data_IF_970957182853
#
_entry.id   IF_970957182853
#
_cell.length_a   1.000
_cell.length_b   1.000
_cell.length_c   1.000
_cell.angle_alpha   90.00
_cell.angle_beta   90.00
_cell.angle_gamma   90.00
#
_symmetry.space_group_name_H-M   'P 1'
#
loop_
_entity.id
_entity.type
_entity.pdbx_description
1 polymer ?
#
# COMPACT_ATOMS: atom_id res chain seq x y z
N UNK A 1 -13.21 5.18 16.92
CA UNK A 1 -12.67 3.85 16.66
C UNK A 1 -11.05 3.54 16.85
N UNK A 2 -10.36 4.62 17.23
CA UNK A 2 -9.14 4.65 17.72
C UNK A 2 -9.55 3.55 19.29
N UNK A 3 -10.57 4.10 19.69
CA UNK A 3 -10.86 3.14 21.17
C UNK A 3 -11.10 2.20 21.70
N UNK A 4 -11.01 1.40 20.52
CA UNK A 4 -10.98 0.16 20.27
C UNK A 4 -9.71 -1.09 20.64
N UNK A 5 -8.72 -0.07 20.63
CA UNK A 5 -7.56 -0.39 20.60
C UNK A 5 -6.81 -0.34 22.46
N UNK A 6 -7.91 0.02 23.17
CA UNK A 6 -7.77 -0.10 24.65
C UNK A 6 -8.01 -1.41 25.27
N UNK A 7 -7.23 -2.60 25.08
CA UNK A 7 -6.92 -3.70 25.28
C UNK A 7 -6.13 -3.28 26.56
N UNK A 8 -5.90 -4.17 27.46
CA UNK A 8 -5.27 -3.59 28.48
C UNK A 8 -3.61 -4.17 28.60
N UNK A 9 -3.20 -4.15 27.51
CA UNK A 9 -1.55 -4.53 26.90
C UNK A 9 -1.05 -3.15 25.87
N UNK A 10 -2.35 -2.36 25.77
CA UNK A 10 -1.81 -1.55 24.18
C UNK A 10 -1.30 0.05 25.16
N UNK A 11 -0.25 0.37 24.82
CA UNK A 11 -0.11 1.80 25.30
C UNK A 11 -0.89 2.85 25.35
N UNK A 12 -0.85 3.70 26.19
CA UNK A 12 -2.15 4.93 26.21
C UNK A 12 -1.75 5.75 24.78
N UNK A 13 -3.21 5.99 24.21
CA UNK A 13 -2.68 6.83 23.02
C UNK A 13 -2.09 7.98 23.34
N UNK A 14 -1.44 8.84 24.74
CA UNK A 14 -0.87 9.84 24.58
C UNK A 14 0.45 9.65 24.32
N UNK A 15 0.98 8.48 24.93
CA UNK A 15 2.72 7.48 24.86
C UNK A 15 2.87 7.27 23.13
N UNK A 16 2.12 6.65 22.57
CA UNK A 16 2.31 6.51 21.32
C UNK A 16 1.80 7.73 20.34
N UNK A 17 1.31 8.91 20.72
CA UNK A 17 1.94 10.19 20.28
C UNK A 17 3.13 10.75 20.44
N UNK A 18 3.53 10.58 21.91
CA UNK A 18 4.67 10.74 22.13
C UNK A 18 6.03 10.03 21.28
N UNK A 19 6.14 8.71 21.43
CA UNK A 19 6.62 7.78 20.58
C UNK A 19 6.92 8.24 18.83
N UNK A 20 5.60 8.46 18.26
CA UNK A 20 5.80 8.89 17.09
C UNK A 20 6.29 9.96 16.89
N UNK A 21 6.05 11.17 17.79
CA UNK A 21 6.72 12.64 17.94
C UNK A 21 8.18 12.22 18.08
N UNK A 22 8.84 11.69 19.01
CA UNK A 22 10.38 11.40 19.03
C UNK A 22 10.94 10.39 18.26
N UNK A 23 10.19 9.37 17.27
CA UNK A 23 10.59 9.09 15.90
C UNK A 23 10.79 9.72 14.63
N UNK A 24 9.50 10.85 14.41
CA UNK A 24 9.76 11.84 13.57
C UNK A 24 11.17 13.04 13.81
N UNK A 25 11.02 13.21 15.19
CA UNK A 25 12.71 13.90 15.93
C UNK A 25 13.74 13.27 15.56
N UNK A 26 13.46 11.76 15.36
CA UNK A 26 15.40 10.99 15.38
C UNK A 26 15.57 11.20 13.79
N UNK A 27 14.50 11.07 12.97
CA UNK A 27 14.20 10.45 11.80
C UNK A 27 15.10 12.53 11.12
N UNK A 28 13.89 13.58 11.65
CA UNK A 28 14.62 14.85 11.23
C UNK A 28 16.06 15.10 11.41
N UNK A 29 16.71 14.32 12.51
CA UNK A 29 17.89 14.80 12.79
C UNK A 29 18.99 13.49 12.12
N UNK A 30 18.29 12.69 11.49
CA UNK A 30 19.55 11.68 10.79
C UNK A 30 19.36 12.34 9.34
N UNK A 31 18.82 13.01 9.19
CA UNK A 31 18.33 13.44 7.56
C UNK A 31 19.44 14.72 7.62
N UNK A 32 19.56 15.72 8.96
CA UNK A 32 20.29 16.58 9.26
C UNK A 32 21.94 16.08 9.05
N UNK A 33 22.13 14.87 9.48
CA UNK A 33 23.51 14.72 9.43
C UNK A 33 24.20 13.48 8.05
N UNK A 34 23.03 13.54 7.39
CA UNK A 34 23.22 13.17 5.89
C UNK A 34 24.00 13.93 5.32
N UNK A 35 25.19 14.28 4.89
CA UNK A 35 25.59 14.98 3.61
C UNK A 35 25.38 14.82 2.30
N UNK A 36 24.33 15.73 2.17
CA UNK A 36 24.06 15.64 0.17
C UNK A 36 24.78 16.38 -0.60
N UNK A 37 26.03 15.42 -1.05
CA UNK A 37 27.09 15.42 -1.82
C UNK A 37 26.78 17.10 -3.12
N UNK A 38 25.24 16.71 -4.03
CA UNK A 38 24.80 17.44 -4.69
C UNK A 38 24.05 18.78 -4.10
N UNK A 39 24.67 19.95 -3.77
CA UNK A 39 23.83 21.12 -4.07
C UNK A 39 23.43 21.34 -5.44
N UNK A 40 22.45 21.00 -5.85
CA UNK A 40 21.79 21.72 -7.25
C UNK A 40 21.54 23.19 -7.00
N UNK A 41 21.78 24.21 -7.74
CA UNK A 41 21.05 25.44 -7.47
C UNK A 41 19.60 25.52 -7.34
N UNK A 42 18.96 25.43 -6.86
CA UNK A 42 17.56 25.35 -6.97
C UNK A 42 16.76 27.03 -6.71
N UNK A 43 17.27 27.49 -7.93
CA UNK A 43 16.31 28.88 -8.31
C UNK A 43 14.77 28.16 -8.81
N UNK A 44 13.94 27.69 -7.42
CA UNK A 44 13.00 26.60 -8.24
C UNK A 44 11.63 27.34 -7.31
N UNK A 45 10.44 27.50 -7.82
CA UNK A 45 9.28 27.95 -6.78
C UNK A 45 8.98 26.96 -6.27
N UNK A 46 8.82 27.59 -4.65
CA UNK A 46 8.44 27.12 -3.86
C UNK A 46 7.27 25.74 -3.65
N UNK A 47 6.66 26.02 -4.57
CA UNK A 47 5.21 24.99 -4.74
C UNK A 47 5.37 25.11 -6.22
N UNK A 48 5.65 23.52 -6.75
CA UNK A 48 5.64 23.12 -8.42
C UNK A 48 4.85 21.76 -8.07
N UNK A 49 3.37 21.70 -8.76
CA UNK A 49 2.82 20.19 -9.14
C UNK A 49 3.88 19.35 -9.61
N UNK A 50 4.79 19.45 -10.82
CA UNK A 50 5.12 19.05 -11.60
C UNK A 50 5.92 17.97 -10.70
N UNK A 51 6.62 18.64 -9.57
CA UNK A 51 7.78 17.64 -8.83
C UNK A 51 6.93 16.41 -7.98
N UNK A 52 5.60 16.99 -7.69
CA UNK A 52 4.85 15.91 -6.73
C UNK A 52 4.39 14.72 -7.64
N UNK A 53 3.54 15.46 -8.90
CA UNK A 53 2.93 14.13 -9.76
C UNK A 53 3.83 13.92 -11.30
N UNK A 54 4.16 12.32 -11.26
CA UNK A 54 4.36 12.29 -12.52
C UNK A 54 3.37 11.91 -13.64
N UNK A 55 2.92 12.50 -14.52
CA UNK A 55 1.69 12.15 -15.85
C UNK A 55 1.87 10.80 -15.93
N UNK A 56 3.04 10.49 -16.58
CA UNK A 56 3.59 9.66 -17.15
C UNK A 56 3.07 7.73 -16.45
N UNK A 57 3.81 8.56 -14.80
CA UNK A 57 3.30 7.04 -14.09
C UNK A 57 1.71 7.26 -13.24
N UNK A 58 1.31 8.33 -13.38
CA UNK A 58 -0.16 8.26 -13.26
C UNK A 58 -0.96 7.70 -13.40
N UNK A 59 -1.20 6.88 -14.09
CA UNK A 59 -2.05 5.18 -14.92
C UNK A 59 -1.25 3.92 -13.62
N UNK A 60 -0.25 3.89 -14.05
CA UNK A 60 -0.22 2.47 -13.01
C UNK A 60 -0.57 3.15 -11.48
N UNK A 61 -0.07 4.05 -11.28
CA UNK A 61 -0.21 4.89 -10.19
C UNK A 61 -2.15 5.08 -8.95
N UNK A 62 -2.82 5.50 -10.20
CA UNK A 62 -4.25 4.78 -9.90
C UNK A 62 -4.69 4.13 -9.77
N UNK A 63 -4.12 2.91 -10.32
CA UNK A 63 -4.29 1.65 -10.15
C UNK A 63 -3.76 0.70 -8.52
N UNK A 64 -2.49 1.23 -8.76
CA UNK A 64 -1.83 1.04 -7.54
C UNK A 64 -2.96 1.49 -6.13
N UNK A 65 -3.26 2.85 -6.31
CA UNK A 65 -4.47 3.08 -5.18
C UNK A 65 -4.94 2.49 -4.72
N UNK A 66 -5.54 1.14 -5.39
CA UNK A 66 -6.59 0.21 -4.79
C UNK A 66 -5.95 -0.59 -4.27
N UNK A 67 -4.69 -0.86 -3.26
CA UNK A 67 -3.89 -1.90 -3.27
C UNK A 67 -4.19 -1.23 -1.39
N UNK A 68 -3.74 0.41 -1.60
CA UNK A 68 -3.37 0.89 0.29
C UNK A 68 -5.27 1.25 0.18
N UNK A 69 -6.03 1.47 -0.60
CA UNK A 69 -7.25 1.02 0.25
C UNK A 69 -7.78 0.08 0.63
N UNK A 70 -7.80 -1.22 -0.14
CA UNK A 70 -8.11 -2.36 0.27
C UNK A 70 -7.30 -2.70 1.50
N UNK A 71 -6.19 -2.05 1.73
CA UNK A 71 -5.39 -2.41 2.94
C UNK A 71 -6.32 -2.04 4.41
N UNK A 72 -6.42 -0.27 3.77
CA UNK A 72 -6.51 0.36 4.60
C UNK A 72 -8.28 0.09 5.35
N UNK A 73 -9.13 -0.48 4.36
CA UNK A 73 -10.44 -1.17 4.68
C UNK A 73 -10.36 -2.09 5.54
N UNK A 74 -9.63 -2.97 5.37
CA UNK A 74 -9.41 -4.05 6.40
C UNK A 74 -8.58 -3.72 7.10
N UNK A 75 -7.80 -3.11 7.43
CA UNK A 75 -6.88 -2.44 9.05
C UNK A 75 -8.12 -2.07 9.90
N UNK A 76 -9.06 -0.83 9.40
CA UNK A 76 -10.46 -0.08 10.04
C UNK A 76 -11.01 -1.11 10.29
N UNK A 77 -11.31 -2.26 9.91
CA UNK A 77 -12.51 -3.33 10.64
C UNK A 77 -12.30 -4.32 11.88
N UNK A 78 -10.80 -4.88 11.40
CA UNK A 78 -10.16 -5.42 12.56
C UNK A 78 -9.20 -4.86 13.62
N UNK A 79 -9.46 -4.60 14.66
CA UNK A 79 -8.95 -4.21 15.76
C UNK A 79 -7.98 -5.35 16.18
N UNK A 80 -7.22 -5.97 15.59
CA UNK A 80 -6.59 -7.26 16.09
C UNK A 80 -5.14 -7.03 15.83
N UNK A 81 -4.20 -7.16 17.23
CA UNK A 81 -2.58 -6.92 16.82
C UNK A 81 -1.83 -8.22 16.23
N UNK A 82 -2.48 -9.71 16.49
CA UNK A 82 -2.17 -10.45 15.94
C UNK A 82 -2.39 -10.89 14.50
N UNK A 83 -3.46 -9.94 13.97
CA UNK A 83 -3.68 -9.92 12.52
C UNK A 83 -2.96 -9.01 11.72
N UNK A 84 -2.50 -8.05 12.54
CA UNK A 84 -1.72 -7.46 11.42
C UNK A 84 -0.41 -7.51 11.81
N UNK A 85 -0.19 -8.41 12.88
CA UNK A 85 1.10 -8.85 12.80
C UNK A 85 1.69 -10.31 11.20
N UNK A 86 0.27 -10.54 11.38
CA UNK A 86 0.41 -11.69 10.02
C UNK A 86 0.10 -11.40 9.01
N UNK A 87 -0.18 -10.10 8.50
CA UNK A 87 0.19 -9.53 7.27
C UNK A 87 1.60 -8.93 6.83
N UNK A 88 1.96 -8.77 8.44
CA UNK A 88 3.67 -8.20 8.39
C UNK A 88 4.05 -9.51 7.24
N UNK A 89 4.27 -10.49 8.40
CA UNK A 89 4.52 -11.56 8.36
C UNK A 89 4.26 -12.09 6.94
N UNK A 90 3.11 -11.82 6.04
CA UNK A 90 2.96 -12.30 4.77
C UNK A 90 3.98 -11.41 3.99
N UNK A 91 3.94 -10.62 3.86
CA UNK A 91 4.65 -9.48 3.18
C UNK A 91 6.11 -9.70 3.36
N UNK A 92 6.69 -10.19 4.79
CA UNK A 92 8.31 -10.38 4.92
C UNK A 92 8.34 -11.51 3.69
N UNK A 93 7.37 -12.85 3.94
CA UNK A 93 7.68 -13.98 3.03
C UNK A 93 7.37 -13.42 1.60
N UNK A 94 6.76 -12.23 0.73
CA UNK A 94 6.84 -12.45 -0.23
C UNK A 94 8.26 -11.51 -0.88
N UNK A 95 8.91 -10.57 0.91
CA UNK A 95 10.50 -10.15 0.28
C UNK A 95 11.41 -11.59 0.12
N UNK A 96 11.08 -12.12 0.74
CA UNK A 96 11.91 -13.76 0.26
C UNK A 96 11.82 -14.34 -0.75
N UNK A 97 10.40 -14.31 -0.93
CA UNK A 97 10.17 -15.58 -2.07
C UNK A 97 10.42 -14.36 -3.40
N UNK A 98 10.63 -12.90 -3.55
CA UNK A 98 10.90 -12.15 -4.82
C UNK A 98 12.20 -12.59 -4.33
N UNK A 99 13.21 -12.58 -3.79
CA UNK A 99 14.43 -13.03 -4.26
C UNK A 99 14.59 -14.63 -4.58
N UNK A 100 13.84 -15.79 -4.10
CA UNK A 100 14.50 -16.81 -4.61
C UNK A 100 13.96 -17.40 -5.77
N UNK A 101 12.99 -16.65 -6.14
CA UNK A 101 11.79 -17.04 -7.09
C UNK A 101 11.56 -16.29 -8.46
N UNK A 102 11.80 -17.14 -9.51
CA UNK A 102 11.61 -16.34 -10.79
C UNK A 102 10.22 -15.56 -11.41
N UNK A 103 9.67 -16.16 -10.38
CA UNK A 103 7.90 -15.14 -10.73
C UNK A 103 7.90 -13.86 -10.57
N UNK A 104 9.71 -13.03 -10.02
CA UNK A 104 9.59 -11.84 -10.24
C UNK A 104 9.87 -11.32 -11.52
N UNK A 105 10.28 -12.22 -12.49
CA UNK A 105 10.41 -11.45 -13.81
C UNK A 105 8.97 -11.47 -15.02
N UNK A 106 7.97 -12.03 -14.54
CA UNK A 106 6.71 -12.11 -14.72
C UNK A 106 5.78 -11.00 -14.27
N UNK A 107 5.75 -9.47 -14.38
CA UNK A 107 4.96 -8.92 -13.78
C UNK A 107 3.44 -8.84 -13.62
N UNK A 108 2.87 -9.19 -15.28
CA UNK A 108 1.89 -9.44 -15.47
C UNK A 108 1.29 -10.48 -14.32
N UNK A 109 2.07 -11.99 -14.10
CA UNK A 109 1.74 -13.10 -13.10
C UNK A 109 1.37 -12.64 -11.95
N UNK A 110 2.67 -11.86 -11.75
CA UNK A 110 3.16 -11.21 -9.88
C UNK A 110 1.91 -9.95 -9.87
N UNK A 111 0.98 -9.87 -10.09
CA UNK A 111 0.21 -8.84 -10.03
C UNK A 111 -1.23 -9.52 -10.17
N UNK A 112 -1.64 -10.52 -11.21
CA UNK A 112 -2.56 -10.98 -11.15
C UNK A 112 -2.47 -12.28 -9.33
N UNK A 113 -1.51 -12.72 -9.51
CA UNK A 113 -0.69 -14.08 -8.27
C UNK A 113 -1.48 -12.87 -7.29
N UNK A 114 -0.57 -11.43 -7.05
CA UNK A 114 -0.92 -10.97 -5.33
C UNK A 114 -2.43 -10.31 -5.33
N UNK A 115 -2.94 -10.23 -6.50
CA UNK A 115 -4.47 -9.95 -6.42
C UNK A 115 -5.58 -10.94 -5.87
N UNK A 116 -5.19 -12.02 -7.21
CA UNK A 116 -6.11 -13.30 -6.19
C UNK A 116 -5.51 -13.49 -4.78
N UNK A 117 -4.35 -13.23 -4.11
CA UNK A 117 -3.85 -14.01 -2.55
C UNK A 117 -4.91 -12.91 -1.92
N UNK A 118 -4.71 -11.38 -2.33
CA UNK A 118 -5.24 -10.51 -1.78
C UNK A 118 -7.30 -10.90 -1.47
N UNK A 119 -7.85 -11.37 -2.98
CA UNK A 119 -8.89 -11.54 -2.53
C UNK A 119 -9.65 -13.01 -2.09
N UNK A 120 -8.30 -14.06 -2.13
CA UNK A 120 -9.02 -15.23 -1.55
C UNK A 120 -8.86 -15.13 0.09
N UNK A 121 -7.69 -14.38 0.81
CA UNK A 121 -7.84 -13.87 1.85
C UNK A 121 -8.82 -13.22 2.14
N UNK A 122 -9.84 -11.90 1.64
CA UNK A 122 -10.84 -10.92 1.64
C UNK A 122 -11.92 -11.74 1.76
N UNK A 123 -12.13 -13.33 1.47
CA UNK A 123 -13.30 -14.16 0.84
C UNK A 123 -13.21 -14.90 2.45
N UNK A 124 -11.73 -15.09 2.59
CA UNK A 124 -11.60 -15.87 4.39
C UNK A 124 -12.43 -14.92 5.33
N UNK A 125 -11.87 -13.70 5.63
CA UNK A 125 -12.29 -13.28 6.24
C UNK A 125 -14.15 -12.57 6.44
N UNK A 126 -14.79 -12.82 5.26
CA UNK A 126 -16.11 -12.87 4.98
C UNK A 126 -16.76 -13.69 5.81
N UNK A 127 -15.91 -15.66 5.36
CA UNK A 127 -16.84 -16.45 5.62
C UNK A 127 -16.15 -16.73 6.83
N UNK A 128 -15.32 -16.92 7.98
CA UNK A 128 -14.96 -17.12 8.83
C UNK A 128 -14.69 -15.86 9.74
N UNK A 129 -15.31 -16.20 10.84
CA UNK A 129 -15.22 -15.21 11.82
C UNK A 129 -14.07 -15.48 13.30
N UNK A 130 -13.75 -16.59 13.34
CA UNK A 130 -12.63 -16.77 14.52
C UNK A 130 -11.70 -17.95 14.17
N UNK A 131 -10.73 -17.74 14.68
CA UNK A 131 -9.46 -18.32 15.51
C UNK A 131 -8.39 -18.31 14.03
N UNK A 132 -7.51 -19.73 13.89
CA UNK A 132 -6.51 -19.80 12.94
C UNK A 132 -6.89 -19.56 11.41
N UNK A 133 -7.68 -19.23 10.94
CA UNK A 133 -8.48 -18.94 9.47
C UNK A 133 -8.05 -17.37 9.53
N UNK A 134 -8.15 -16.77 10.44
CA UNK A 134 -8.30 -15.12 10.77
C UNK A 134 -6.66 -14.67 10.26
N UNK A 135 -5.97 -15.34 11.44
CA UNK A 135 -4.45 -15.07 10.80
C UNK A 135 -3.92 -15.80 9.33
N UNK A 136 -4.41 -16.51 9.25
CA UNK A 136 -4.62 -17.92 7.32
C UNK A 136 -4.83 -16.19 6.35
N UNK A 137 -6.05 -15.69 6.31
CA UNK A 137 -6.49 -14.79 5.87
C UNK A 137 -5.69 -13.36 5.89
N UNK A 138 -5.01 -12.90 7.20
CA UNK A 138 -4.24 -11.78 7.09
C UNK A 138 -2.98 -12.30 6.65
N UNK A 139 -2.28 -13.15 6.93
CA UNK A 139 -0.71 -13.72 5.90
C UNK A 139 -1.34 -13.35 4.58
N UNK A 140 -2.38 -14.34 3.80
CA UNK A 140 -2.46 -14.16 2.12
C UNK A 140 -2.76 -12.72 1.85
N UNK A 141 -3.59 -11.80 2.84
CA UNK A 141 -3.30 -10.47 2.34
C UNK A 141 -1.89 -9.76 2.43
N UNK A 142 -1.84 -9.98 3.15
CA UNK A 142 0.08 -9.63 3.60
C UNK A 142 0.98 -9.69 2.60
N UNK A 143 0.86 -11.08 2.04
CA UNK A 143 1.96 -11.68 0.57
C UNK A 143 1.09 -11.06 -0.76
N UNK A 144 -0.50 -10.94 -0.57
CA UNK A 144 -0.77 -10.78 -1.91
C UNK A 144 -0.98 -8.99 -2.18
N UNK A 145 -0.56 -7.87 -1.20
CA UNK A 145 -0.45 -6.76 -0.97
C UNK A 145 1.17 -6.17 -1.71
N UNK A 146 1.96 -7.65 -0.65
CA UNK A 146 3.82 -7.34 -1.33
C UNK A 146 3.23 -7.57 -3.17
N UNK A 147 3.35 -8.81 -3.27
CA UNK A 147 3.09 -9.25 -4.65
C UNK A 147 2.70 -7.75 -5.99
N UNK A 148 1.49 -7.47 -5.59
CA UNK A 148 1.40 -6.23 -6.52
C UNK A 148 2.26 -4.69 -6.10
N UNK A 149 1.65 -4.44 -5.30
CA UNK A 149 3.03 -3.39 -4.62
C UNK A 149 4.45 -3.57 -5.45
N UNK A 150 5.18 -4.67 -5.36
CA UNK A 150 6.50 -4.86 -5.27
C UNK A 150 6.17 -4.68 -7.23
N UNK A 151 5.78 -5.27 -7.75
CA UNK A 151 5.58 -4.98 -9.25
C UNK A 151 5.12 -3.28 -9.44
N UNK A 152 4.19 -3.32 -8.99
CA UNK A 152 3.68 -1.24 -9.16
C UNK A 152 4.72 -0.20 -8.83
N UNK A 153 5.25 -0.54 -8.13
CA UNK A 153 7.31 0.06 -7.57
C UNK A 153 7.40 -0.13 -8.78
N UNK A 154 8.03 -1.59 -9.19
CA UNK A 154 8.75 -1.13 -10.70
C UNK A 154 8.38 -0.92 -11.74
N UNK A 155 7.16 -0.74 -12.17
CA UNK A 155 6.47 0.09 -12.99
C UNK A 155 6.90 1.92 -13.12
N UNK A 156 6.74 1.93 -11.55
CA UNK A 156 6.85 3.11 -11.64
C UNK A 156 8.37 4.10 -11.54
N UNK A 157 9.47 2.78 -11.05
CA UNK A 157 10.69 3.36 -10.99
C UNK A 157 11.29 2.76 -12.73
N UNK A 158 10.62 2.03 -13.91
CA UNK A 158 11.24 2.05 -14.76
C UNK A 158 10.30 2.76 -16.13
N UNK A 159 9.25 3.25 -15.85
CA UNK A 159 8.55 4.09 -16.78
C UNK A 159 8.84 5.75 -17.25
N UNK A 160 9.66 6.22 -15.75
CA UNK A 160 10.25 7.55 -15.75
C UNK A 160 11.52 7.70 -16.50
N UNK A 161 11.88 8.60 -17.36
CA UNK A 161 13.54 9.11 -17.50
C UNK A 161 14.43 9.14 -16.56
N UNK A 162 15.97 8.97 -16.10
CA UNK A 162 16.83 8.59 -15.25
C UNK A 162 16.06 10.07 -14.48
N UNK A 163 16.34 11.24 -14.76
CA UNK A 163 16.07 12.50 -14.65
C UNK A 163 14.62 12.67 -13.01
N UNK A 164 13.45 11.54 -13.82
CA UNK A 164 12.12 11.84 -12.74
C UNK A 164 12.15 10.83 -12.35
N UNK A 165 12.91 9.59 -11.55
CA UNK A 165 12.94 8.60 -10.90
C UNK A 165 12.54 9.24 -9.52
N UNK A 166 13.00 10.28 -9.02
CA UNK A 166 12.63 10.83 -7.74
C UNK A 166 11.21 11.40 -7.73
N UNK A 167 10.92 12.01 -8.43
CA UNK A 167 9.44 12.70 -8.66
C UNK A 167 8.09 11.27 -8.78
N UNK A 168 9.35 10.48 -9.38
CA UNK A 168 7.42 9.11 -9.71
C UNK A 168 7.58 8.40 -8.23
N UNK A 169 8.89 8.39 -7.40
CA UNK A 169 8.67 7.62 -6.22
C UNK A 169 8.08 8.39 -5.09
N UNK A 170 8.14 9.69 -5.34
CA UNK A 170 7.19 10.86 -4.73
C UNK A 170 5.61 10.73 -5.07
N UNK A 171 5.36 10.15 -6.68
CA UNK A 171 3.96 10.70 -6.89
C UNK A 171 3.60 9.07 -6.03
N UNK A 172 4.47 8.11 -6.13
CA UNK A 172 4.06 6.72 -4.99
C UNK A 172 3.52 6.37 -3.42
N UNK A 173 4.58 7.24 -3.23
CA UNK A 173 3.81 7.88 -1.87
C UNK A 173 3.03 8.81 -1.44
N UNK A 174 2.55 9.39 -2.02
CA UNK A 174 1.67 10.39 -2.39
C UNK A 174 0.03 9.21 -2.59
N UNK A 175 0.17 8.67 -3.49
CA UNK A 175 -0.90 8.17 -3.93
C UNK A 175 -0.94 6.76 -3.12
N UNK A 176 -0.35 6.49 -2.26
CA UNK A 176 -0.11 5.25 -1.21
C UNK A 176 -0.48 5.65 0.24
N UNK A 177 -0.26 6.94 0.43
CA UNK A 177 -0.50 7.33 1.93
C UNK A 177 -1.98 8.12 1.32
N UNK A 178 -2.36 8.94 0.56
CA UNK A 178 -4.34 9.28 0.06
C UNK A 178 -4.96 7.59 0.14
N UNK A 179 -4.75 6.79 -1.08
CA UNK A 179 -5.44 5.81 -0.57
C UNK A 179 -5.42 5.04 0.52
N UNK A 180 -4.73 5.21 1.65
CA UNK A 180 -4.10 4.57 2.77
C UNK A 180 -5.29 5.30 3.52
N UNK A 181 -5.50 6.78 3.83
CA UNK A 181 -6.05 7.73 4.32
C UNK A 181 -7.42 7.96 4.10
N UNK A 182 -7.57 7.80 2.38
CA UNK A 182 -9.03 7.69 2.47
C UNK A 182 -9.83 6.64 2.73
N UNK A 183 -9.61 5.49 2.70
CA UNK A 183 -10.08 4.24 3.15
C UNK A 183 -10.70 4.53 4.62
N UNK A 184 -9.46 4.47 5.17
CA UNK A 184 -9.63 4.61 7.07
C UNK A 184 -10.59 6.34 7.01
N UNK A 185 -10.46 7.19 5.93
CA UNK A 185 -12.02 7.97 6.31
C UNK A 185 -13.36 7.62 6.15
N UNK A 186 -13.62 6.76 4.93
CA UNK A 186 -14.48 6.59 4.56
C UNK A 186 -15.16 4.82 5.47
N UNK A 187 -14.42 4.25 5.57
CA UNK A 187 -14.14 3.15 6.94
C UNK A 187 -15.08 3.95 8.41
N UNK A 188 -14.25 4.72 8.81
CA UNK A 188 -14.47 5.38 9.80
C UNK A 188 -16.00 5.87 9.71
N UNK A 189 -16.02 7.18 9.02
CA UNK A 189 -17.35 7.80 8.71
C UNK A 189 -18.31 7.41 8.89
N UNK A 190 -18.51 6.08 9.21
CA UNK A 190 -20.22 4.96 9.08
C UNK A 190 -21.05 5.62 8.28
N UNK A 191 -20.28 6.69 7.06
CA UNK A 191 -21.69 7.22 5.92
C UNK A 191 -21.67 5.88 4.93
N UNK A 192 -21.07 4.58 4.69
CA UNK A 192 -20.62 4.11 3.88
C UNK A 192 -21.07 2.79 4.12
N UNK A 193 -20.35 2.47 5.43
CA UNK A 193 -20.14 1.00 5.82
C UNK A 193 -20.91 1.25 7.19
N UNK A 194 -22.06 0.22 7.87
CA UNK A 194 -22.66 -0.23 8.84
C UNK A 194 -21.92 -0.75 9.90
N UNK A 195 -21.52 -2.06 9.17
CA UNK A 195 -20.70 -3.12 9.66
C UNK A 195 -19.39 -3.21 9.05
N UNK A 196 -18.53 -4.29 9.80
CA UNK A 196 -17.23 -4.67 9.24
C UNK A 196 -17.43 -5.40 8.20
N UNK A 197 -18.68 -6.57 7.84
CA UNK A 197 -18.95 -7.00 6.71
C UNK A 197 -19.24 -6.34 5.34
N UNK A 198 -19.76 -5.19 6.03
CA UNK A 198 -20.15 -4.37 4.49
C UNK A 198 -18.74 -3.97 4.12
N UNK A 199 -18.08 -3.44 4.71
CA UNK A 199 -16.34 -2.99 5.09
C UNK A 199 -15.44 -4.12 3.64
N UNK A 200 -15.64 -5.22 4.34
CA UNK A 200 -14.74 -6.43 3.33
C UNK A 200 -15.54 -6.45 2.01
N UNK A 201 -16.59 -6.71 1.96
CA UNK A 201 -17.72 -6.61 0.66
C UNK A 201 -16.50 -5.34 -0.09
N UNK A 202 -17.02 -4.29 0.36
CA UNK A 202 -16.71 -3.14 -0.62
C UNK A 202 -14.73 -3.36 -0.68
N UNK A 203 -13.79 -4.07 0.17
CA UNK A 203 -12.91 -3.78 -0.14
C UNK A 203 -12.81 -5.07 -1.06
N UNK A 204 -13.11 -6.63 -1.30
CA UNK A 204 -13.38 -7.30 -2.54
C UNK A 204 -14.02 -6.11 -3.94
N UNK A 205 -14.56 -5.73 -3.96
CA UNK A 205 -15.08 -4.63 -4.79
C UNK A 205 -14.07 -4.41 -5.61
N UNK A 206 -13.28 -3.43 -4.62
CA UNK A 206 -12.52 -2.31 -5.10
C UNK A 206 -11.00 -3.21 -5.69
N UNK A 207 -11.08 -4.63 -5.02
CA UNK A 207 -10.06 -5.30 -5.42
C UNK A 207 -10.04 -5.86 -6.80
N UNK A 208 -11.50 -6.12 -6.85
CA UNK A 208 -11.75 -7.15 -8.22
C UNK A 208 -11.58 -5.74 -9.49
N UNK A 209 -12.16 -4.61 -8.68
CA UNK A 209 -11.98 -3.51 -9.91
C UNK A 209 -10.60 -3.09 -9.99
N UNK A 210 -9.46 -3.12 -9.29
CA UNK A 210 -8.40 -3.44 -9.74
C UNK A 210 -7.64 -4.07 -10.47
N UNK A 211 -8.17 -5.44 -10.34
CA UNK A 211 -7.72 -6.14 -11.03
C UNK A 211 -8.07 -6.43 -12.76
N UNK A 212 -9.64 -5.94 -12.42
CA UNK A 212 -10.18 -5.59 -14.26
C UNK A 212 -9.14 -4.35 -15.01
N UNK A 213 -8.61 -3.17 -13.92
CA UNK A 213 -8.43 -2.09 -14.64
C UNK A 213 -6.66 -2.64 -14.68
N UNK A 214 -6.31 -3.03 -13.96
CA UNK A 214 -4.77 -3.96 -14.50
C UNK A 214 -4.43 -4.58 -15.77
N UNK A 215 -5.39 -5.64 -15.60
CA UNK A 215 -6.11 -6.16 -17.01
C UNK A 215 -5.89 -5.52 -18.65
N UNK A 216 -6.51 -4.89 -18.16
CA UNK A 216 -7.80 -4.06 -19.21
C UNK A 216 -6.58 -3.18 -19.84
N UNK A 217 -6.12 -1.84 -18.91
CA UNK A 217 -5.25 -0.44 -19.16
C UNK A 217 -3.86 -0.84 -18.66
N UNK A 218 -3.59 -0.91 -17.51
CA UNK A 218 -2.17 -0.50 -17.26
C UNK A 218 -0.92 -1.49 -17.27
N UNK A 219 -1.49 -2.60 -17.84
CA UNK A 219 -0.22 -3.92 -18.50
C UNK A 219 -0.20 -3.71 -19.74
N UNK A 220 -1.50 -2.28 -20.89
CA UNK A 220 -1.44 -2.54 -22.05
C UNK A 220 -0.13 -1.39 -22.16
N UNK A 221 -0.57 -0.41 -21.24
CA UNK A 221 -0.16 1.29 -21.22
C UNK A 221 1.36 1.10 -20.73
N UNK A 222 2.00 0.31 -19.28
CA UNK A 222 3.29 -0.30 -19.32
C UNK A 222 4.25 -1.09 -20.81
N UNK A 223 3.32 -1.99 -21.59
CA UNK A 223 4.26 -2.61 -22.48
C UNK A 223 4.29 -1.28 -23.82
N UNK A 224 3.49 -0.75 -23.98
CA UNK A 224 3.60 0.19 -25.15
C UNK A 224 4.57 1.50 -24.75
N UNK A 225 4.61 1.91 -23.52
CA UNK A 225 5.51 3.03 -22.78
C UNK A 225 7.24 2.42 -22.52
N UNK A 226 7.19 1.09 -21.91
CA UNK A 226 8.16 0.62 -22.08
C UNK A 226 9.54 0.30 -22.91
N UNK A 227 9.23 -0.12 -24.15
CA UNK A 227 9.81 0.29 -25.42
C UNK A 227 10.32 1.23 -26.13
N UNK A 228 10.19 2.42 -25.35
CA UNK A 228 10.61 3.71 -26.14
C UNK A 228 11.53 4.12 -25.23
#
# INVERSE_FOLDING_TARGET
MLIGLNGPSMLPIPKLLYLSSALCGCSAFLITMVQVCFRAPLDLPLCSFDRFILFRTLLPGLNMLCVPIVLGMVLSAMPDALFYLSIVGGFIVYLLLRQLSSISQNGKLQVFLGQVLTLAGLVVLLVVDSGAHLHASGFLIGLGTGFSIGHFLQMMILLPMHCERGTSYQTFQLLWQLGFVAALAIAVSGFVFSTSREVYEGAILVCIVGLLFYQLYTCRYFKEHYQQ
#
